data_IF_848684963336
#
_entry.id   IF_848684963336
#
_cell.length_a   1.000
_cell.length_b   1.000
_cell.length_c   1.000
_cell.angle_alpha   90.00
_cell.angle_beta   90.00
_cell.angle_gamma   90.00
#
_symmetry.space_group_name_H-M   'P 1'
#
loop_
_entity.id
_entity.type
_entity.pdbx_description
1 polymer ?
#
# COMPACT_ATOMS: atom_id res chain seq x y z
N UNK A 1 15.78 2.13 -22.23
CA UNK A 1 15.22 3.01 -21.35
C UNK A 1 14.22 2.12 -20.63
N UNK A 2 14.24 1.81 -19.13
CA UNK A 2 13.88 0.77 -18.48
C UNK A 2 12.76 1.45 -18.39
N UNK A 3 11.27 0.75 -19.32
CA UNK A 3 10.05 1.21 -18.35
C UNK A 3 9.78 1.05 -17.51
N UNK A 4 9.66 2.18 -16.65
CA UNK A 4 9.00 1.91 -14.83
C UNK A 4 7.36 1.50 -15.35
N UNK A 5 7.08 0.21 -15.49
CA UNK A 5 5.74 -0.62 -15.34
C UNK A 5 5.84 -0.15 -13.67
N UNK A 6 4.76 0.87 -13.45
CA UNK A 6 4.05 0.98 -12.68
C UNK A 6 3.55 -0.46 -12.46
N UNK A 7 3.62 -0.87 -11.44
CA UNK A 7 2.94 -2.27 -11.02
C UNK A 7 1.77 -1.61 -10.40
N UNK A 8 0.62 -1.68 -11.16
CA UNK A 8 -1.12 -2.01 -10.83
C UNK A 8 -1.14 -2.77 -9.84
N UNK A 9 -0.12 -2.96 -8.78
CA UNK A 9 -1.02 -3.14 -7.49
C UNK A 9 -2.19 -3.18 -7.40
N UNK A 10 -3.00 -4.27 -7.47
CA UNK A 10 -4.17 -3.95 -7.40
C UNK A 10 -5.04 -3.84 -5.55
N UNK A 11 -4.87 -3.02 -5.30
CA UNK A 11 -5.26 -2.54 -3.79
C UNK A 11 -6.73 -3.07 -3.70
N UNK A 12 -6.67 -4.15 -2.80
CA UNK A 12 -8.24 -4.49 -2.12
C UNK A 12 -8.74 -3.25 -1.75
N UNK A 13 -9.79 -2.92 -2.53
CA UNK A 13 -10.79 -1.91 -1.94
C UNK A 13 -10.96 -1.91 -0.47
N UNK A 14 -11.57 -2.98 0.33
CA UNK A 14 -11.80 -3.38 1.88
C UNK A 14 -10.57 -2.73 2.48
N UNK A 15 -9.31 -3.41 2.31
CA UNK A 15 -7.96 -2.94 2.91
C UNK A 15 -8.11 -1.84 2.63
N UNK A 16 -7.82 -1.07 1.67
CA UNK A 16 -7.84 0.83 1.75
C UNK A 16 -9.32 0.79 2.63
N UNK A 17 -10.46 1.18 2.60
CA UNK A 17 -11.84 1.58 3.43
C UNK A 17 -11.09 1.24 4.76
N UNK A 18 -10.82 0.40 5.46
CA UNK A 18 -10.23 0.14 6.53
C UNK A 18 -9.23 0.66 7.21
N UNK A 19 -8.12 1.24 6.10
CA UNK A 19 -7.02 2.24 6.19
C UNK A 19 -7.86 3.63 6.42
N UNK A 20 -8.37 4.04 5.90
CA UNK A 20 -9.23 5.43 5.98
C UNK A 20 -10.21 5.61 7.08
N UNK A 21 -10.68 4.49 7.12
CA UNK A 21 -11.66 4.56 8.73
C UNK A 21 -10.71 4.51 10.07
N UNK A 22 -9.80 3.72 9.95
CA UNK A 22 -8.67 3.52 10.93
C UNK A 22 -7.80 4.59 11.26
N UNK A 23 -7.23 5.41 9.91
CA UNK A 23 -6.97 6.76 10.22
C UNK A 23 -7.77 7.98 10.47
N UNK A 24 -9.06 8.11 10.13
CA UNK A 24 -10.02 9.25 10.59
C UNK A 24 -10.08 9.07 12.05
N UNK A 25 -10.18 7.27 12.53
CA UNK A 25 -10.67 7.46 13.88
C UNK A 25 -9.25 7.69 14.74
N UNK A 26 -8.45 7.76 14.58
CA UNK A 26 -7.05 7.50 15.33
C UNK A 26 -6.54 8.82 15.12
N UNK A 27 -6.67 9.62 14.25
CA UNK A 27 -6.63 11.43 13.74
C UNK A 27 -7.52 12.28 14.53
N UNK A 28 -8.49 11.67 15.22
CA UNK A 28 -9.74 12.43 15.39
C UNK A 28 -10.49 13.09 13.86
N UNK A 29 -9.72 13.36 12.76
CA UNK A 29 -10.83 14.03 11.65
C UNK A 29 -11.47 13.79 10.46
N UNK A 30 -12.51 13.69 10.38
CA UNK A 30 -13.78 12.50 9.69
C UNK A 30 -12.85 12.88 8.22
N UNK A 31 -12.41 13.93 7.68
CA UNK A 31 -11.73 14.22 6.17
C UNK A 31 -10.45 13.86 6.16
N UNK A 32 -9.74 13.21 6.72
CA UNK A 32 -8.69 12.14 6.74
C UNK A 32 -8.89 11.28 5.57
N UNK A 33 -8.02 11.42 5.05
CA UNK A 33 -7.51 10.31 3.48
C UNK A 33 -6.32 9.60 3.68
N UNK A 34 -6.65 8.22 2.89
CA UNK A 34 -5.10 7.46 3.15
C UNK A 34 -4.93 7.01 1.38
N UNK A 35 -3.28 7.39 0.69
CA UNK A 35 -2.94 7.24 0.17
C UNK A 35 -1.85 6.11 -0.25
N UNK A 36 -1.49 5.77 -1.42
CA UNK A 36 -0.20 5.11 -1.60
C UNK A 36 1.00 5.81 -2.12
N UNK A 37 2.22 5.25 -1.10
CA UNK A 37 3.26 6.14 -2.11
C UNK A 37 4.36 5.34 -2.06
N UNK A 38 5.59 5.88 -2.19
CA UNK A 38 6.40 4.84 -2.39
C UNK A 38 7.49 4.90 -0.56
N UNK A 39 6.82 6.17 -0.12
CA UNK A 39 7.35 5.74 1.59
C UNK A 39 6.30 6.36 2.44
N UNK A 40 6.37 5.99 3.83
CA UNK A 40 4.85 6.41 4.81
C UNK A 40 5.42 8.05 5.03
N UNK A 41 4.72 8.94 5.11
CA UNK A 41 4.25 10.26 5.65
C UNK A 41 2.83 10.69 6.06
N UNK A 42 2.88 12.07 6.75
CA UNK A 42 1.64 12.58 6.77
C UNK A 42 1.72 14.32 6.46
N UNK A 43 0.55 14.41 5.57
CA UNK A 43 0.48 15.52 4.97
C UNK A 43 -0.72 16.10 5.45
N UNK A 44 -0.40 16.78 6.80
CA UNK A 44 -1.21 17.16 7.67
C UNK A 44 -1.88 18.75 6.92
N UNK A 45 -1.59 19.46 6.03
CA UNK A 45 -2.31 20.67 5.75
C UNK A 45 -3.52 20.31 4.55
N UNK A 46 -3.05 18.92 3.81
CA UNK A 46 -3.66 18.38 3.07
C UNK A 46 -4.73 17.39 3.51
N UNK A 47 -5.04 17.05 5.04
CA UNK A 47 -5.60 15.46 5.27
C UNK A 47 -5.16 14.58 4.94
N UNK A 48 -4.40 14.18 4.24
CA UNK A 48 -4.16 12.90 3.54
C UNK A 48 -2.50 12.59 4.22
N UNK A 49 -2.59 10.73 4.27
CA UNK A 49 -1.95 10.23 4.68
C UNK A 49 -1.08 9.15 4.02
N UNK A 50 -0.33 9.09 3.76
CA UNK A 50 0.42 8.75 2.48
C UNK A 50 1.34 7.28 3.60
N UNK A 51 0.77 6.30 2.87
CA UNK A 51 1.33 4.91 3.44
C UNK A 51 1.80 3.73 2.32
N UNK A 52 3.40 3.35 2.40
CA UNK A 52 4.02 2.43 2.05
C UNK A 52 3.74 1.48 1.14
N UNK A 53 4.03 1.35 -0.36
CA UNK A 53 3.62 0.69 -1.35
C UNK A 53 4.97 -0.40 -0.36
N UNK A 54 5.80 -0.35 -0.20
CA UNK A 54 6.63 -1.62 0.48
C UNK A 54 6.12 -3.10 1.29
N UNK A 55 5.08 -2.69 1.86
CA UNK A 55 4.31 -3.95 2.58
C UNK A 55 3.92 -4.83 1.40
N UNK A 56 3.52 -4.14 -0.09
CA UNK A 56 2.48 -4.88 -0.18
C UNK A 56 3.67 -6.21 -1.53
N UNK A 57 4.19 -5.97 -1.23
CA UNK A 57 5.23 -7.30 -1.72
C UNK A 57 5.17 -8.49 -0.57
N UNK A 58 4.73 -8.14 0.75
CA UNK A 58 4.70 -8.84 1.43
C UNK A 58 3.47 -10.44 1.51
N UNK A 59 3.33 -11.28 2.48
CA UNK A 59 1.84 -11.91 2.41
C UNK A 59 0.69 -11.28 3.24
N UNK A 60 -0.68 -11.32 2.83
CA UNK A 60 -1.43 -10.65 3.36
C UNK A 60 -1.66 -9.86 5.04
N UNK A 61 -1.17 -11.21 5.72
CA UNK A 61 -1.20 -11.11 7.64
C UNK A 61 -0.23 -10.31 7.81
N UNK A 62 1.35 -10.41 7.46
CA UNK A 62 2.26 -9.28 7.08
C UNK A 62 2.18 -7.81 6.43
N UNK A 63 1.32 -7.97 5.51
CA UNK A 63 0.82 -6.61 5.18
C UNK A 63 -0.03 -6.08 5.73
N UNK A 64 -1.04 -6.96 6.30
CA UNK A 64 -2.08 -5.83 6.96
C UNK A 64 -1.74 -5.16 8.20
N UNK A 65 -0.37 -5.80 9.28
CA UNK A 65 0.00 -5.07 10.10
C UNK A 65 1.26 -4.50 10.01
N UNK A 66 1.95 -4.24 8.61
CA UNK A 66 2.50 -3.54 8.38
C UNK A 66 2.03 -2.35 7.68
N UNK A 67 0.91 -2.41 7.14
CA UNK A 67 0.34 -1.03 6.84
C UNK A 67 -0.33 -0.22 7.78
N UNK A 68 -0.98 -0.98 8.73
CA UNK A 68 -1.59 -0.38 10.26
C UNK A 68 -0.32 0.09 10.78
N UNK A 69 0.65 -0.25 11.20
CA UNK A 69 1.90 0.07 11.79
C UNK A 69 1.88 1.34 11.37
N UNK A 70 1.82 1.72 10.16
CA UNK A 70 2.03 2.88 9.53
C UNK A 70 0.81 3.83 9.59
N UNK A 71 -0.08 3.75 9.50
CA UNK A 71 -1.15 4.29 9.66
C UNK A 71 -0.92 5.06 11.37
N UNK A 72 -1.05 3.98 12.13
CA UNK A 72 -0.63 4.32 13.29
C UNK A 72 0.54 5.52 14.19
N UNK A 73 1.52 5.33 13.12
CA UNK A 73 2.71 5.93 13.63
C UNK A 73 2.06 7.53 12.85
N UNK A 74 1.81 7.83 11.47
CA UNK A 74 0.66 8.98 11.07
C UNK A 74 -0.26 9.47 11.53
N UNK A 75 -0.89 8.85 11.36
CA UNK A 75 -2.03 9.35 12.05
C UNK A 75 -2.52 9.46 13.70
N UNK A 76 -1.89 8.95 14.87
CA UNK A 76 -1.73 8.68 15.83
C UNK A 76 -0.07 9.08 17.11
N UNK A 77 0.53 8.66 15.92
CA UNK A 77 2.19 9.60 16.20
C UNK A 77 2.12 11.03 16.12
N UNK A 78 2.85 10.96 14.61
CA UNK A 78 3.14 12.14 14.22
C UNK A 78 1.89 13.50 14.04
N UNK A 79 0.77 13.06 14.11
CA UNK A 79 -0.30 13.90 14.44
C UNK A 79 -0.64 15.03 15.73
N UNK A 80 -0.42 14.39 16.71
CA UNK A 80 -0.49 14.68 17.82
C UNK A 80 0.47 14.91 19.20
N UNK A 81 1.66 14.03 18.03
CA UNK A 81 3.40 13.74 19.67
C UNK A 81 4.48 14.35 19.09
N UNK A 82 4.56 14.51 17.27
CA UNK A 82 5.61 15.40 16.56
C UNK A 82 5.16 16.84 16.80
N UNK A 83 6.18 17.89 16.79
CA UNK A 83 6.45 19.44 16.02
C UNK A 83 6.74 19.22 15.14
N UNK A 84 5.49 19.29 14.02
CA UNK A 84 5.88 19.41 12.71
C UNK A 84 6.25 21.04 12.17
N UNK A 85 6.19 21.99 13.06
CA UNK A 85 6.94 22.96 13.02
C UNK A 85 8.93 22.89 13.23
N UNK A 86 8.94 22.29 14.21
CA UNK A 86 10.37 22.34 14.65
C UNK A 86 11.43 20.99 13.61
N UNK A 87 10.17 20.17 13.36
CA UNK A 87 11.09 19.40 11.99
C UNK A 87 11.26 19.78 10.83
N UNK A 88 10.03 20.91 10.29
CA UNK A 88 10.31 21.47 8.96
C UNK A 88 11.20 22.27 9.34
N UNK A 89 11.51 22.95 10.45
CA UNK A 89 12.60 24.05 10.39
C UNK A 89 13.76 23.20 10.59
N UNK A 90 14.32 22.44 11.43
CA UNK A 90 15.52 21.36 10.90
C UNK A 90 15.57 20.82 9.78
N UNK A 91 14.41 20.67 8.69
CA UNK A 91 14.56 20.27 7.96
C UNK A 91 15.41 21.04 6.79
N UNK A 92 14.81 22.67 7.04
CA UNK A 92 15.25 23.35 6.68
C UNK A 92 16.73 23.98 6.46
N UNK A 93 17.17 24.27 7.76
CA UNK A 93 18.08 24.24 8.35
C UNK A 93 19.57 23.34 8.08
N UNK A 94 19.21 21.85 8.12
CA UNK A 94 19.92 21.19 7.16
C UNK A 94 20.34 21.09 5.40
N UNK A 95 19.06 21.95 4.42
CA UNK A 95 19.59 21.41 2.92
C UNK A 95 20.65 22.09 2.42
N UNK A 96 21.63 23.01 3.44
CA UNK A 96 22.93 23.52 2.77
C UNK A 96 24.07 22.82 3.19
N UNK A 97 23.79 21.42 4.07
CA UNK A 97 24.72 20.65 4.74
C UNK A 97 25.35 19.42 3.62
N UNK A 98 26.58 19.06 3.52
CA UNK A 98 26.98 18.23 3.08
C UNK A 98 26.43 17.06 2.82
N UNK A 99 26.01 16.34 4.10
CA UNK A 99 25.45 15.33 5.03
C UNK A 99 23.96 15.36 4.69
N UNK A 100 23.35 15.98 4.02
CA UNK A 100 21.93 16.06 4.62
C UNK A 100 20.91 15.33 4.52
N UNK A 101 21.45 14.36 3.72
CA UNK A 101 20.30 12.98 3.29
C UNK A 101 20.55 12.23 4.30
N UNK A 102 21.72 12.00 4.94
CA UNK A 102 21.94 11.35 6.11
C UNK A 102 21.38 11.76 7.25
N UNK A 103 21.52 12.94 7.31
CA UNK A 103 21.29 13.34 8.20
C UNK A 103 19.55 13.81 8.95
N UNK A 104 18.54 13.85 7.66
CA UNK A 104 17.27 14.15 7.03
C UNK A 104 16.90 12.61 7.61
N UNK A 105 17.54 11.44 7.58
CA UNK A 105 17.20 9.95 7.52
C UNK A 105 17.30 9.69 9.00
N UNK A 106 18.03 10.29 9.60
CA UNK A 106 18.66 10.04 11.10
C UNK A 106 17.09 11.04 12.20
N UNK A 107 17.33 11.64 11.48
CA UNK A 107 15.96 12.43 12.20
C UNK A 107 14.51 11.97 12.09
N UNK A 108 14.07 11.79 10.61
CA UNK A 108 13.01 10.79 10.21
C UNK A 108 13.02 9.35 11.45
N UNK A 109 13.88 8.96 11.24
CA UNK A 109 14.23 8.04 11.87
C UNK A 109 13.92 7.77 13.84
N UNK A 110 14.67 8.32 14.10
CA UNK A 110 14.47 9.03 15.95
C UNK A 110 13.53 9.30 16.38
N UNK A 111 12.93 10.28 15.33
CA UNK A 111 11.59 10.63 15.52
C UNK A 111 10.24 9.40 15.58
N UNK A 112 10.25 8.46 14.19
CA UNK A 112 9.56 7.14 14.50
C UNK A 112 9.78 6.64 15.67
N UNK A 113 11.13 6.09 15.53
CA UNK A 113 11.34 5.51 16.74
C UNK A 113 10.54 5.63 18.23
N UNK A 114 10.76 7.38 18.50
CA UNK A 114 10.08 7.50 19.78
C UNK A 114 9.11 7.46 19.72
N UNK A 115 8.17 8.05 18.74
CA UNK A 115 6.77 7.68 18.40
C UNK A 115 6.15 6.45 18.58
N UNK A 116 6.91 5.23 18.06
CA UNK A 116 6.32 3.61 18.54
C UNK A 116 6.28 3.21 19.98
N UNK A 117 7.51 4.12 20.79
CA UNK A 117 7.34 4.19 22.21
C UNK A 117 5.74 4.34 23.04
N UNK A 118 5.78 5.89 22.55
CA UNK A 118 4.51 6.62 22.95
C UNK A 118 3.47 5.60 22.23
N UNK A 119 3.63 5.20 20.94
CA UNK A 119 2.02 4.47 20.46
C UNK A 119 1.78 3.51 21.38
N UNK A 120 3.09 2.58 21.92
CA UNK A 120 2.76 1.45 22.13
C UNK A 120 2.53 1.65 23.66
N UNK A 121 3.07 2.87 24.32
CA UNK A 121 2.70 3.09 26.19
C UNK A 121 1.22 3.75 25.84
N UNK A 122 0.91 4.20 25.10
CA UNK A 122 -0.56 4.74 25.31
C UNK A 122 -1.63 3.87 25.02
N UNK A 123 -1.67 3.10 23.78
CA UNK A 123 -2.42 2.11 22.86
C UNK A 123 -1.84 0.91 23.16
N UNK A 124 -1.54 0.06 24.07
CA UNK A 124 -1.26 -1.80 23.82
C UNK A 124 -1.32 -2.62 22.77
N UNK A 125 -2.70 -2.13 22.24
CA UNK A 125 -3.27 -2.95 21.42
C UNK A 125 -2.42 -2.68 20.10
N UNK A 126 -1.59 -2.00 19.71
CA UNK A 126 -0.99 -1.57 18.74
C UNK A 126 0.36 -2.42 18.80
N UNK A 127 0.98 -2.90 19.70
CA UNK A 127 2.44 -3.33 19.99
C UNK A 127 2.70 -4.49 18.83
N UNK A 128 1.50 -5.64 18.83
CA UNK A 128 1.27 -6.61 17.78
C UNK A 128 1.61 -6.08 16.30
N UNK A 129 1.22 -5.35 15.91
CA UNK A 129 1.46 -4.33 14.77
C UNK A 129 3.26 -4.09 14.61
N UNK A 130 3.49 -3.48 15.76
CA UNK A 130 4.35 -2.92 15.80
C UNK A 130 5.62 -3.80 15.63
N UNK A 131 5.43 -5.09 16.60
CA UNK A 131 6.61 -6.32 16.61
C UNK A 131 6.46 -6.70 15.18
N UNK A 132 5.62 -7.05 14.42
CA UNK A 132 5.96 -7.74 12.81
C UNK A 132 6.28 -6.84 12.33
N UNK A 133 6.27 -5.15 12.53
CA UNK A 133 6.81 -3.91 11.38
C UNK A 133 8.30 -4.50 12.23
N UNK A 134 8.65 -4.53 13.18
CA UNK A 134 10.05 -4.32 13.36
C UNK A 134 10.82 -5.93 13.15
N UNK A 135 9.88 -7.15 13.23
CA UNK A 135 10.79 -8.02 12.59
C UNK A 135 11.30 -8.02 10.91
N UNK A 136 10.34 -7.82 10.02
CA UNK A 136 10.32 -7.50 8.88
C UNK A 136 11.30 -6.46 8.31
N UNK A 137 11.17 -5.05 8.95
CA UNK A 137 12.15 -4.33 8.98
C UNK A 137 14.11 -4.55 9.31
N UNK A 138 13.87 -5.55 10.01
CA UNK A 138 14.99 -5.44 10.83
C UNK A 138 16.16 -7.27 9.67
N UNK A 139 14.92 -7.56 9.24
CA UNK A 139 15.29 -8.19 8.10
C UNK A 139 15.94 -7.26 6.86
N UNK A 140 14.95 -6.47 6.62
CA UNK A 140 15.28 -5.93 5.36
C UNK A 140 16.55 -5.04 5.13
N UNK A 141 16.76 -4.35 6.85
CA UNK A 141 18.05 -3.44 6.85
C UNK A 141 19.29 -3.91 7.36
N UNK A 142 18.91 -5.34 7.46
CA UNK A 142 20.26 -6.36 7.73
C UNK A 142 20.74 -6.35 5.83
N UNK A 143 19.66 -6.78 5.38
CA UNK A 143 20.19 -6.89 3.60
C UNK A 143 20.67 -6.02 2.92
N UNK A 144 20.02 -4.87 3.47
CA UNK A 144 20.57 -3.37 2.79
C UNK A 144 22.12 -2.87 3.07
N UNK A 145 22.17 -3.12 4.62
CA UNK A 145 23.77 -3.25 4.98
C UNK A 145 24.54 -4.20 4.27
N UNK A 146 24.50 -5.22 4.10
CA UNK A 146 25.19 -5.93 3.44
C UNK A 146 25.63 -5.76 2.11
N UNK A 147 24.63 -5.32 1.37
CA UNK A 147 24.49 -4.66 -0.16
C UNK A 147 25.53 -3.47 -0.43
N UNK A 148 25.06 -2.28 0.73
CA UNK A 148 25.92 -1.36 0.76
C UNK A 148 27.31 -1.32 1.03
N UNK A 149 28.17 -2.36 2.07
CA UNK A 149 29.22 -2.62 1.95
C UNK A 149 30.00 -2.88 0.68
N UNK A 150 29.03 -4.00 0.48
CA UNK A 150 29.52 -4.61 -0.89
C UNK A 150 29.63 -3.20 -2.22
N UNK A 151 29.00 -2.75 -1.99
CA UNK A 151 29.02 -1.29 -2.84
C UNK A 151 29.69 -0.18 -2.95
N UNK A 152 30.75 -0.32 -1.29
CA UNK A 152 31.18 0.86 -0.60
C UNK A 152 30.88 2.05 -0.43
N UNK A 153 29.28 1.85 -0.34
CA UNK A 153 28.43 3.18 -0.08
C UNK A 153 28.34 3.20 1.70
N UNK A 154 29.57 3.97 2.32
CA UNK A 154 29.66 3.88 3.79
C UNK A 154 28.81 4.63 4.42
N UNK A 155 28.17 5.73 4.30
CA UNK A 155 27.25 6.18 5.13
C UNK A 155 25.50 5.83 5.04
N UNK A 156 25.29 5.37 4.03
CA UNK A 156 23.85 4.32 3.81
C UNK A 156 24.14 2.75 4.42
N UNK A 157 25.08 2.63 4.59
CA UNK A 157 25.40 1.63 5.82
C UNK A 157 25.58 1.49 6.86
N UNK A 158 26.10 3.02 7.71
CA UNK A 158 26.17 3.62 9.10
C UNK A 158 24.66 3.67 9.38
N UNK A 159 23.72 4.05 8.44
CA UNK A 159 22.71 4.75 8.26
C UNK A 159 21.70 2.70 9.06
N UNK A 160 21.95 2.11 8.08
CA UNK A 160 21.59 0.99 8.13
C UNK A 160 22.07 -0.06 9.34
N UNK A 161 23.33 0.17 9.82
CA UNK A 161 23.84 -0.09 11.13
C UNK A 161 22.94 0.55 12.33
N UNK A 162 22.76 1.83 12.36
CA UNK A 162 22.34 2.45 13.12
C UNK A 162 20.66 2.59 13.38
N UNK A 163 20.11 1.59 12.79
CA UNK A 163 18.79 1.09 12.95
C UNK A 163 18.79 0.05 13.44
N UNK A 164 19.58 -0.78 12.66
CA UNK A 164 19.97 -2.18 13.74
C UNK A 164 20.70 -2.40 14.90
N UNK A 165 21.38 -1.59 15.58
CA UNK A 165 21.75 -1.01 16.68
C UNK A 165 20.42 -0.73 18.11
N UNK A 166 20.09 0.09 17.41
CA UNK A 166 18.76 0.88 18.04
C UNK A 166 17.64 -0.40 18.41
N UNK A 167 17.50 -1.19 17.68
CA UNK A 167 16.84 -2.19 17.92
C UNK A 167 17.38 -3.55 18.00
N UNK A 168 18.64 -3.15 19.03
CA UNK A 168 19.36 -4.05 19.63
C UNK A 168 20.22 -5.31 18.58
N UNK A 169 20.09 -5.27 17.38
CA UNK A 169 20.55 -6.10 16.42
C UNK A 169 22.06 -6.07 16.05
N UNK A 170 22.79 -7.12 16.31
CA UNK A 170 24.01 -6.77 16.67
C UNK A 170 24.84 -7.29 14.91
N UNK A 171 25.86 -6.81 14.43
CA UNK A 171 26.29 -6.89 13.23
C UNK A 171 27.76 -6.33 12.77
N UNK A 172 28.35 -7.36 12.64
CA UNK A 172 30.17 -7.08 12.13
C UNK A 172 30.69 -5.71 11.50
N UNK A 173 31.04 -4.83 12.29
CA UNK A 173 31.03 -3.24 11.86
C UNK A 173 32.78 -3.36 11.51
N UNK A 174 32.84 -3.15 10.29
CA UNK A 174 33.80 -2.85 9.33
C UNK A 174 34.54 -1.60 9.55
N UNK A 175 35.61 -1.48 9.17
CA UNK A 175 36.32 0.11 8.70
C UNK A 175 36.03 0.65 7.69
N UNK A 176 35.64 1.94 7.58
CA UNK A 176 35.31 2.98 8.49
C UNK A 176 34.54 2.82 9.68
N UNK A 177 33.40 2.13 9.46
CA UNK A 177 32.05 2.70 10.17
C UNK A 177 32.34 2.19 11.76
N UNK A 178 33.78 1.34 12.29
CA UNK A 178 33.83 1.38 13.39
C UNK A 178 34.70 2.57 14.42
N UNK A 179 35.13 3.43 13.66
CA UNK A 179 35.68 4.90 13.91
C UNK A 179 34.30 5.59 14.14
N UNK A 180 33.69 5.90 13.02
CA UNK A 180 32.35 6.74 13.23
C UNK A 180 31.15 6.32 14.09
N UNK A 181 31.17 4.78 14.54
CA UNK A 181 30.38 4.52 15.63
C UNK A 181 30.81 4.91 16.94
N UNK A 182 31.81 4.83 17.46
CA UNK A 182 32.99 5.24 18.63
C UNK A 182 32.72 6.65 18.97
N UNK A 183 33.02 7.37 17.87
CA UNK A 183 32.95 9.24 17.68
C UNK A 183 31.38 9.30 18.04
N UNK A 184 30.33 9.09 17.39
CA UNK A 184 29.08 9.12 17.53
C UNK A 184 28.07 8.62 18.56
N UNK A 185 28.76 7.83 18.81
CA UNK A 185 28.38 6.71 20.52
C UNK A 185 27.41 7.21 21.51
N UNK A 186 27.68 8.36 22.01
CA UNK A 186 26.99 9.19 23.10
C UNK A 186 26.05 9.69 22.58
N UNK A 187 25.84 10.42 21.24
CA UNK A 187 25.00 11.14 20.69
C UNK A 187 23.92 10.36 19.90
N UNK A 188 23.99 9.24 19.84
CA UNK A 188 23.48 7.71 19.22
C UNK A 188 22.37 7.29 20.66
N UNK A 189 23.17 7.40 21.84
CA UNK A 189 22.60 7.20 23.08
C UNK A 189 21.58 8.23 23.53
N UNK A 190 21.73 9.56 23.73
CA UNK A 190 20.95 10.47 23.59
C UNK A 190 19.72 10.81 22.73
N UNK A 191 20.24 10.28 21.18
CA UNK A 191 18.67 9.95 20.08
C UNK A 191 17.76 8.52 20.78
N UNK A 192 17.88 8.05 21.16
CA UNK A 192 17.24 6.73 21.90
C UNK A 192 16.43 7.07 22.91
N UNK A 193 16.76 8.16 23.90
CA UNK A 193 16.84 8.62 25.10
C UNK A 193 15.81 9.41 25.66
N UNK A 194 15.71 10.80 23.73
CA UNK A 194 15.15 11.74 24.18
C UNK A 194 13.65 11.77 23.92
N UNK A 195 12.72 12.48 24.91
CA UNK A 195 11.23 12.17 25.19
C UNK A 195 10.73 13.87 24.10
N UNK A 196 11.35 14.71 23.63
CA UNK A 196 10.57 15.89 22.64
C UNK A 196 11.17 15.68 21.70
N UNK A 197 10.60 16.49 20.33
CA UNK A 197 11.04 16.26 19.41
C UNK A 197 12.42 17.35 18.90
N UNK A 198 12.27 18.40 19.90
CA UNK A 198 13.23 19.61 19.91
C UNK A 198 14.74 19.31 20.57
N UNK A 199 14.54 18.10 21.48
CA UNK A 199 15.53 17.20 21.81
C UNK A 199 15.95 16.37 20.81
N UNK A 200 15.53 15.88 19.59
CA UNK A 200 16.41 15.83 19.12
C UNK A 200 16.63 16.02 17.78
N UNK A 201 16.23 17.16 17.60
CA UNK A 201 16.99 18.45 16.01
C UNK A 201 18.28 18.64 17.13
N UNK A 202 17.86 19.05 18.16
CA UNK A 202 19.48 19.48 19.32
C UNK A 202 20.72 18.42 19.04
N UNK A 203 20.36 17.50 19.54
CA UNK A 203 21.23 16.20 18.94
C UNK A 203 21.37 15.98 17.82
N UNK A 204 20.55 16.02 16.45
CA UNK A 204 20.76 16.17 15.25
C UNK A 204 21.86 17.02 14.79
N UNK A 205 21.81 18.63 15.37
CA UNK A 205 22.80 19.34 15.25
C UNK A 205 24.38 18.81 15.81
N UNK A 206 24.40 18.40 17.48
CA UNK A 206 25.51 18.08 17.58
C UNK A 206 26.34 16.87 17.05
N UNK A 207 25.37 15.49 16.06
CA UNK A 207 25.93 14.99 14.90
C UNK A 207 26.47 15.34 13.86
N UNK A 208 25.80 16.81 13.41
CA UNK A 208 26.32 17.43 11.98
C UNK A 208 27.41 18.09 12.56
N UNK A 209 27.67 18.57 13.76
CA UNK A 209 28.86 19.34 13.81
C UNK A 209 30.22 18.25 13.70
N UNK A 210 29.78 16.69 14.52
CA UNK A 210 30.74 15.47 14.14
C UNK A 210 31.20 14.65 12.75
N UNK A 211 29.73 15.52 11.97
CA UNK A 211 30.01 14.62 10.54
C UNK A 211 30.88 15.04 9.50
N UNK A 212 31.33 17.08 9.94
CA UNK A 212 32.25 17.75 9.66
C UNK A 212 33.73 17.14 8.90
N UNK A 213 33.88 15.99 10.21
CA UNK A 213 35.06 15.39 10.48
C UNK A 213 34.95 14.36 9.07
N UNK A 214 34.11 14.21 8.54
CA UNK A 214 33.79 12.78 7.17
C UNK A 214 33.73 13.24 6.10
N UNK A 215 34.75 13.11 5.72
CA UNK A 215 35.07 13.54 4.45
C UNK A 215 34.40 12.32 2.78
N UNK A 216 33.23 11.55 3.40
CA UNK A 216 32.44 10.75 2.82
C UNK A 216 31.23 11.52 1.79
N UNK A 217 30.62 11.05 1.02
CA UNK A 217 29.94 11.25 -0.34
C UNK A 217 28.37 10.66 0.74
N UNK A 218 27.43 11.97 0.78
CA UNK A 218 26.37 11.73 0.54
C UNK A 218 25.25 10.28 0.85
N UNK A 219 24.63 10.22 1.91
CA UNK A 219 23.97 9.10 1.12
C UNK A 219 22.93 8.82 0.40
N UNK A 220 22.78 8.15 -0.41
CA UNK A 220 22.33 7.80 -1.70
C UNK A 220 20.34 7.38 -1.92
N UNK A 221 20.84 6.72 -0.56
CA UNK A 221 19.45 5.81 -0.49
C UNK A 221 18.15 6.56 0.18
N UNK A 222 17.04 6.58 -0.25
CA UNK A 222 16.35 7.02 0.53
C UNK A 222 14.96 6.04 1.29
N UNK A 223 14.95 6.18 2.58
CA UNK A 223 14.24 5.49 3.61
C UNK A 223 13.31 6.05 3.79
N UNK A 224 12.92 7.07 4.17
CA UNK A 224 11.98 7.79 4.78
C UNK A 224 11.74 9.19 3.88
N UNK A 225 10.51 9.11 3.93
CA UNK A 225 10.39 10.75 3.78
C UNK A 225 9.22 11.59 4.44
N UNK A 226 9.33 12.65 4.28
CA UNK A 226 8.60 14.09 5.24
C UNK A 226 8.18 14.85 4.56
N UNK A 227 6.73 15.47 4.85
CA UNK A 227 5.95 16.33 4.10
C UNK A 227 7.11 17.53 4.54
N UNK A 228 7.51 18.25 3.82
CA UNK A 228 7.78 19.47 3.91
C UNK A 228 7.07 20.94 3.50
N UNK A 229 5.92 21.50 4.10
CA UNK A 229 5.23 22.63 3.57
C UNK A 229 5.77 23.76 3.31
N UNK A 230 6.34 23.50 2.02
CA UNK A 230 7.07 25.36 1.32
C UNK A 230 5.77 26.00 1.93
N UNK A 231 6.13 27.35 3.01
CA UNK A 231 5.56 28.38 2.73
C UNK A 231 5.08 28.53 1.94
N UNK A 232 3.77 28.74 1.12
CA UNK A 232 3.09 28.57 0.00
C UNK A 232 3.25 30.79 0.77
N UNK A 233 4.08 31.35 -0.16
CA UNK A 233 4.13 32.54 -0.17
C UNK A 233 2.06 33.25 -0.66
N UNK A 234 1.74 33.70 0.29
CA UNK A 234 0.53 34.43 -0.02
C UNK A 234 0.25 34.92 -1.65
N UNK A 235 1.53 34.99 -2.66
CA UNK A 235 1.01 35.47 -4.03
C UNK A 235 0.99 34.12 -4.67
N UNK A 236 1.37 32.67 -3.82
CA UNK A 236 1.63 31.70 -4.79
C UNK A 236 -0.09 31.49 -4.12
N UNK A 237 -0.95 31.48 -3.49
CA UNK A 237 -2.23 31.47 -3.46
C UNK A 237 -3.11 32.13 -3.96
N UNK A 238 -3.11 33.59 -4.31
CA UNK A 238 -3.93 34.92 -5.32
C UNK A 238 -2.92 33.88 -6.50
N UNK A 239 -3.99 33.61 -7.19
CA UNK A 239 -3.82 33.61 -8.80
C UNK A 239 -3.64 34.35 -9.56
N UNK A 240 -2.39 35.42 -9.21
CA UNK A 240 -2.07 36.24 -9.87
C UNK A 240 -1.24 36.12 -10.82
N UNK A 241 -0.86 34.59 -11.63
CA UNK A 241 -0.88 34.18 -12.83
C UNK A 241 -2.53 33.95 -13.74
N UNK A 242 -3.42 35.17 -13.59
CA UNK A 242 -3.97 35.58 -14.32
C UNK A 242 -2.89 35.29 -16.17
N UNK A 243 -3.55 34.23 -16.75
CA UNK A 243 -2.82 34.43 -18.28
C UNK A 243 -3.48 35.71 -18.50
N UNK A 244 -1.90 35.98 -19.20
CA UNK A 244 -1.28 37.13 -19.60
C UNK A 244 -2.61 36.93 -21.27
N UNK A 245 -3.49 37.22 -20.91
CA UNK A 245 -4.64 37.69 -22.29
C UNK A 245 -3.61 38.52 -23.14
N UNK A 246 -3.04 38.77 -24.06
CA UNK A 246 -2.44 38.95 -25.13
C UNK A 246 -3.34 40.36 -25.32
N UNK A 247 -2.86 41.23 -24.63
CA UNK A 247 -3.50 42.92 -25.46
C UNK A 247 -4.96 43.57 -24.67
N UNK A 248 -5.52 43.55 -23.47
CA UNK A 248 -6.36 44.95 -24.18
C UNK A 248 -5.50 46.07 -23.52
N UNK A 249 -4.67 46.99 -24.69
CA UNK A 249 -4.34 48.26 -24.41
C UNK A 249 -5.65 48.87 -24.87
N UNK A 250 -6.03 49.74 -23.78
CA UNK A 250 -6.49 51.12 -23.68
C UNK A 250 -5.95 52.05 -24.84
N UNK A 251 -6.02 52.46 -25.79
CA UNK A 251 -5.77 53.32 -26.84
C UNK A 251 -7.00 54.06 -27.48
N UNK A 252 -7.54 54.94 -27.55
CA UNK A 252 -7.75 56.11 -28.12
C UNK A 252 -7.55 56.42 -29.25
N UNK A 253 -8.83 56.95 -29.74
CA UNK A 253 -9.31 57.38 -31.25
C UNK A 253 -8.35 57.46 -32.14
N UNK A 254 -8.85 56.68 -33.42
CA UNK A 254 -8.14 57.33 -34.73
C UNK A 254 -7.04 56.04 -35.46
N UNK A 255 -7.72 56.17 -36.81
CA UNK A 255 -6.91 55.53 -37.90
C UNK A 255 -7.11 53.98 -38.55
N UNK A 256 -7.49 53.83 -39.73
CA UNK A 256 -8.16 52.87 -40.73
C UNK A 256 -6.80 52.23 -40.76
N UNK A 257 -6.65 50.68 -40.64
CA UNK A 257 -6.45 49.60 -41.83
C UNK A 257 -7.27 48.53 -42.33
N UNK A 258 -7.76 48.18 -43.12
CA UNK A 258 -8.35 47.11 -43.79
C UNK A 258 -7.21 45.74 -43.29
N UNK A 259 -7.87 45.09 -42.66
CA UNK A 259 -7.99 43.33 -43.19
C UNK A 259 -8.81 42.53 -42.68
N UNK A 260 -9.05 41.48 -42.90
CA UNK A 260 -10.28 40.62 -43.01
C UNK A 260 -10.13 39.61 -42.41
N UNK A 261 -10.37 39.83 -41.02
CA UNK A 261 -11.20 39.09 -39.62
C UNK A 261 -11.94 37.96 -40.14
N UNK A 262 -12.15 36.78 -40.88
CA UNK A 262 -13.26 35.81 -40.40
C UNK A 262 -13.88 35.72 -39.02
N UNK A 263 -15.25 36.43 -38.71
CA UNK A 263 -15.78 36.41 -37.65
C UNK A 263 -16.41 35.42 -37.94
N UNK A 264 -15.89 33.84 -36.75
CA UNK A 264 -16.51 32.72 -36.02
C UNK A 264 -17.52 33.17 -35.29
N UNK A 265 -18.59 33.61 -35.83
CA UNK A 265 -19.62 33.28 -35.47
C UNK A 265 -20.09 32.02 -34.35
N UNK A 266 -19.71 32.04 -32.99
CA UNK A 266 -20.17 30.49 -32.60
C UNK A 266 -21.64 30.41 -32.23
N UNK A 267 -22.46 29.74 -32.25
CA UNK A 267 -23.83 29.80 -32.21
C UNK A 267 -24.50 29.36 -30.91
N UNK A 268 -24.65 29.74 -29.88
CA UNK A 268 -24.64 29.63 -28.72
C UNK A 268 -25.79 28.45 -28.91
N UNK A 269 -26.21 27.89 -27.78
CA UNK A 269 -26.78 26.35 -27.88
C UNK A 269 -28.49 26.85 -27.25
N UNK A 270 -28.69 27.58 -26.93
CA UNK A 270 -29.76 28.39 -26.75
C UNK A 270 -31.13 29.11 -27.50
N UNK A 271 -30.91 28.46 -29.19
CA UNK A 271 -31.71 29.44 -29.74
C UNK A 271 -32.77 28.81 -31.17
N UNK A 272 -32.36 27.26 -30.29
CA UNK A 272 -33.70 26.33 -31.36
C UNK A 272 -34.38 25.38 -31.12
N UNK A 273 -35.65 26.08 -29.91
CA UNK A 273 -36.72 25.28 -30.28
C UNK A 273 -38.18 26.20 -30.09
N UNK A 274 -38.51 27.43 -31.42
CA UNK A 274 -39.11 28.26 -31.27
C UNK A 274 -40.49 28.40 -32.58
N UNK A 275 -39.59 27.44 -33.27
CA UNK A 275 -40.39 27.01 -34.55
C UNK A 275 -40.59 25.19 -34.73
N UNK A 276 -42.21 24.83 -34.64
CA UNK A 276 -42.10 23.52 -35.01
C UNK A 276 -42.63 23.28 -36.43
N UNK A 277 -42.26 22.74 -37.20
CA UNK A 277 -42.46 22.38 -38.29
C UNK A 277 -42.02 21.05 -38.98
N UNK A 278 -42.67 19.95 -39.31
CA UNK A 278 -42.28 19.02 -40.18
C UNK A 278 -40.92 17.65 -39.47
N UNK A 279 -40.84 16.90 -39.30
CA UNK A 279 -41.19 15.57 -39.62
C UNK A 279 -39.77 14.96 -39.76
N UNK A 280 -39.08 14.34 -39.21
CA UNK A 280 -37.93 12.89 -39.66
C UNK A 280 -37.74 12.20 -38.82
N UNK A 281 -38.77 11.75 -37.42
CA UNK A 281 -38.73 10.28 -36.57
C UNK A 281 -39.98 10.05 -36.18
N UNK A 282 -40.54 8.97 -36.74
CA UNK A 282 -41.95 8.68 -36.50
C UNK A 282 -41.37 7.22 -35.53
N UNK A 283 -42.09 7.50 -34.07
CA UNK A 283 -42.16 6.84 -32.91
C UNK A 283 -43.05 5.86 -33.27
N UNK A 284 -43.10 5.09 -34.14
CA UNK A 284 -44.10 3.25 -34.50
C UNK A 284 -44.60 3.23 -32.90
N UNK A 285 -45.45 3.78 -32.29
CA UNK A 285 -46.05 3.98 -30.74
C UNK A 285 -46.99 2.28 -31.06
N UNK A 286 -46.50 0.73 -30.50
CA UNK A 286 -47.40 0.03 -30.70
C UNK A 286 -47.55 -0.09 -29.25
N UNK A 287 -48.97 0.51 -28.96
CA UNK A 287 -49.61 0.18 -27.63
C UNK A 287 -50.13 -1.27 -27.96
N UNK A 288 -50.77 -1.55 -26.97
CA UNK A 288 -50.91 -3.45 -26.82
C UNK A 288 -52.17 -3.69 -27.47
N UNK A 289 -51.66 -5.10 -28.11
CA UNK A 289 -53.01 -5.78 -28.17
C UNK A 289 -53.03 -6.88 -27.38
N UNK A 290 -53.52 -6.99 -26.33
CA UNK A 290 -54.25 -8.39 -26.07
C UNK A 290 -54.88 -9.60 -26.70
N UNK A 291 -54.73 -10.47 -26.46
CA UNK A 291 -55.73 -11.60 -26.87
C UNK A 291 -54.95 -13.19 -27.41
N UNK A 292 -54.64 -14.15 -27.37
CA UNK A 292 -55.64 -15.05 -26.77
C UNK A 292 -54.42 -16.33 -26.79
N UNK A 293 -54.94 -17.45 -26.03
CA UNK A 293 -54.70 -19.17 -25.83
C UNK A 293 -54.22 -19.47 -27.35
N UNK A 294 -53.65 -20.55 -27.01
CA UNK A 294 -53.11 -22.09 -27.92
C UNK A 294 -52.55 -22.32 -28.77
N UNK A 295 -51.34 -22.53 -28.87
CA UNK A 295 -50.60 -22.51 -30.01
C UNK A 295 -49.06 -23.57 -29.62
N UNK A 296 -49.16 -24.69 -30.22
CA UNK A 296 -48.34 -25.65 -29.53
C UNK A 296 -46.87 -25.63 -30.42
N UNK A 297 -45.65 -25.00 -29.91
CA UNK A 297 -44.69 -24.64 -30.92
C UNK A 297 -43.26 -24.88 -30.18
N UNK A 298 -42.50 -25.64 -29.67
CA UNK A 298 -41.23 -25.13 -29.17
C UNK A 298 -40.31 -23.64 -29.53
N UNK A 299 -39.97 -22.75 -28.94
CA UNK A 299 -39.14 -21.80 -28.68
C UNK A 299 -37.73 -22.18 -28.92
N UNK A 300 -37.23 -22.44 -29.48
CA UNK A 300 -35.62 -22.47 -29.71
C UNK A 300 -35.12 -21.32 -28.15
N UNK A 301 -34.65 -21.97 -26.94
CA UNK A 301 -33.88 -20.72 -25.92
C UNK A 301 -32.50 -19.91 -26.59
N UNK A 302 -32.53 -18.94 -26.99
CA UNK A 302 -31.28 -18.64 -27.16
C UNK A 302 -29.77 -18.84 -26.34
N UNK A 303 -28.91 -18.86 -27.29
CA UNK A 303 -27.55 -19.27 -26.89
C UNK A 303 -26.67 -17.40 -25.95
N UNK A 304 -27.81 -16.96 -25.01
CA UNK A 304 -27.11 -16.11 -24.53
C UNK A 304 -26.41 -15.58 -23.37
N UNK A 305 -27.67 -16.11 -22.57
CA UNK A 305 -28.03 -16.31 -21.09
C UNK A 305 -27.60 -16.87 -19.85
N UNK A 306 -27.28 -18.04 -20.38
CA UNK A 306 -26.53 -19.23 -19.22
C UNK A 306 -24.94 -19.19 -19.35
N UNK A 307 -24.16 -17.80 -18.72
CA UNK A 307 -23.35 -17.66 -18.45
C UNK A 307 -23.10 -17.70 -16.61
N UNK A 308 -24.18 -17.93 -16.04
CA UNK A 308 -23.92 -18.05 -14.50
C UNK A 308 -24.54 -19.18 -13.70
N UNK A 309 -23.97 -20.11 -13.53
CA UNK A 309 -23.83 -21.15 -12.58
C UNK A 309 -23.78 -22.43 -13.57
N UNK A 310 -22.40 -22.85 -13.15
CA UNK A 310 -21.67 -24.01 -13.07
C UNK A 310 -20.29 -24.43 -12.79
N UNK A 311 -20.11 -24.15 -11.59
CA UNK A 311 -18.93 -24.64 -11.14
C UNK A 311 -18.93 -26.61 -11.44
N UNK A 312 -18.90 -27.02 -11.91
CA UNK A 312 -19.42 -28.07 -11.96
C UNK A 312 -17.76 -28.97 -11.57
N UNK A 313 -17.57 -29.21 -10.71
CA UNK A 313 -16.39 -30.38 -10.04
C UNK A 313 -16.27 -31.27 -10.53
N UNK A 314 -15.24 -31.21 -11.33
CA UNK A 314 -14.48 -32.29 -12.32
C UNK A 314 -14.08 -33.64 -11.35
N UNK A 315 -15.12 -34.32 -10.78
CA UNK A 315 -14.80 -35.78 -10.38
C UNK A 315 -14.43 -36.59 -11.63
N UNK A 316 -13.36 -36.67 -12.23
CA UNK A 316 -13.05 -37.66 -12.48
C UNK A 316 -12.96 -38.74 -12.60
N UNK A 317 -13.97 -39.94 -12.48
CA UNK A 317 -13.50 -41.22 -12.60
C UNK A 317 -13.30 -41.93 -13.19
N UNK A 318 -11.46 -42.17 -12.98
CA UNK A 318 -11.10 -43.19 -13.04
C UNK A 318 -11.03 -44.91 -13.44
N UNK A 319 -11.79 -45.45 -14.01
CA UNK A 319 -11.49 -46.39 -14.62
C UNK A 319 -10.50 -46.67 -15.06
N UNK A 320 -9.87 -47.58 -14.63
CA UNK A 320 -8.76 -48.23 -14.85
C UNK A 320 -7.29 -48.81 -14.38
N UNK A 321 -7.40 -49.89 -13.77
CA UNK A 321 -5.86 -50.58 -13.62
C UNK A 321 -5.07 -50.32 -14.31
N UNK A 322 -3.48 -50.47 -14.65
CA UNK A 322 -2.37 -50.55 -15.04
C UNK A 322 -1.48 -49.61 -15.31
N UNK A 323 -0.58 -49.04 -14.58
CA UNK A 323 0.40 -48.06 -14.89
C UNK A 323 1.92 -48.69 -14.33
N UNK A 324 2.56 -50.08 -14.80
CA UNK A 324 3.63 -50.51 -14.75
C UNK A 324 4.11 -49.64 -15.97
N UNK A 325 5.23 -48.82 -15.69
CA UNK A 325 5.99 -49.02 -17.06
C UNK A 325 5.84 -47.88 -17.65
N UNK A 326 6.28 -46.78 -17.29
CA UNK A 326 6.87 -45.73 -18.22
C UNK A 326 7.72 -44.46 -17.62
N UNK A 327 8.71 -44.89 -17.23
CA UNK A 327 9.93 -44.29 -17.66
C UNK A 327 10.26 -42.95 -18.40
N UNK A 328 9.54 -41.99 -17.90
CA UNK A 328 10.84 -40.58 -19.10
C UNK A 328 9.80 -39.55 -19.82
N UNK A 329 9.33 -38.60 -18.88
CA UNK A 329 9.40 -37.30 -19.96
C UNK A 329 9.11 -36.08 -18.56
N UNK A 330 9.70 -35.07 -18.40
CA UNK A 330 10.78 -34.23 -19.45
C UNK A 330 11.69 -33.67 -18.27
N UNK A 331 12.72 -33.76 -18.26
CA UNK A 331 13.87 -32.88 -17.90
C UNK A 331 14.66 -31.86 -18.65
N UNK A 332 14.08 -30.30 -18.46
CA UNK A 332 15.07 -29.73 -18.47
C UNK A 332 16.20 -29.07 -18.05
N UNK A 333 17.28 -29.61 -18.91
CA UNK A 333 18.90 -29.46 -18.28
C UNK A 333 19.36 -28.20 -18.52
N UNK A 334 19.15 -26.95 -17.59
CA UNK A 334 20.47 -25.88 -17.47
C UNK A 334 21.36 -25.92 -16.23
N UNK A 335 22.66 -26.41 -16.45
CA UNK A 335 23.56 -26.57 -15.74
C UNK A 335 23.59 -25.29 -14.80
N UNK A 336 24.22 -25.48 -12.88
CA UNK A 336 25.23 -26.59 -12.79
C UNK A 336 25.66 -26.02 -11.81
N UNK A 337 26.23 -26.61 -10.75
CA UNK A 337 27.08 -27.29 -9.72
C UNK A 337 27.12 -27.90 -8.45
N UNK A 338 27.58 -29.14 -8.32
CA UNK A 338 28.28 -29.77 -7.13
C UNK A 338 27.82 -29.17 -5.99
N UNK A 339 27.10 -29.61 -5.16
CA UNK A 339 27.01 -30.11 -3.42
C UNK A 339 25.81 -30.52 -3.28
N UNK A 340 26.44 -32.21 -2.95
CA UNK A 340 25.91 -33.29 -1.68
C UNK A 340 24.94 -32.85 -1.03
N UNK A 341 23.49 -32.93 -1.64
CA UNK A 341 22.40 -32.99 -0.62
C UNK A 341 21.20 -34.07 -1.66
N UNK A 342 21.12 -35.17 -1.65
CA UNK A 342 19.68 -35.49 -2.13
C UNK A 342 18.40 -34.56 -1.70
N UNK A 343 17.72 -34.10 -2.72
CA UNK A 343 16.65 -33.49 -2.00
C UNK A 343 15.19 -34.05 -3.07
N UNK A 344 14.59 -35.22 -3.21
CA UNK A 344 14.11 -35.61 -3.85
C UNK A 344 13.09 -34.52 -4.70
N UNK A 345 12.88 -33.52 -4.57
CA UNK A 345 11.98 -32.56 -5.03
C UNK A 345 12.17 -31.11 -5.28
N UNK A 346 13.63 -31.11 -5.04
CA UNK A 346 14.28 -29.92 -5.68
C UNK A 346 14.67 -29.14 -4.47
N UNK A 347 15.52 -27.99 -4.62
CA UNK A 347 15.97 -26.98 -3.58
C UNK A 347 14.89 -26.31 -3.20
N UNK A 348 13.90 -26.42 -3.56
CA UNK A 348 13.07 -24.80 -2.88
C UNK A 348 12.43 -26.17 -2.27
N UNK A 349 12.35 -27.33 -1.97
CA UNK A 349 11.42 -28.13 -1.15
C UNK A 349 11.89 -28.28 0.17
N UNK A 350 13.09 -27.93 0.36
CA UNK A 350 13.90 -28.72 1.30
C UNK A 350 13.23 -28.99 2.74
N UNK A 351 12.44 -27.07 3.35
CA UNK A 351 11.73 -27.62 4.24
C UNK A 351 10.33 -27.73 4.32
N UNK A 352 9.70 -28.54 3.54
CA UNK A 352 8.48 -28.85 3.17
C UNK A 352 7.74 -30.81 4.23
N UNK A 353 7.33 -30.72 4.55
CA UNK A 353 6.98 -32.08 5.56
C UNK A 353 5.75 -33.09 4.74
N UNK A 354 6.10 -33.77 4.42
CA UNK A 354 4.51 -34.63 4.26
C UNK A 354 3.81 -34.79 5.46
N UNK A 355 2.46 -34.07 5.42
CA UNK A 355 1.89 -34.21 6.91
C UNK A 355 0.75 -35.41 6.80
N UNK A 356 0.75 -36.45 6.76
CA UNK A 356 -0.13 -37.88 6.24
C UNK A 356 -1.17 -37.77 7.73
N UNK A 357 -2.16 -36.95 7.43
CA UNK A 357 -3.17 -36.93 8.74
C UNK A 357 -4.04 -38.21 8.39
N UNK A 358 -3.71 -39.24 9.16
CA UNK A 358 -4.62 -40.68 9.05
C UNK A 358 -5.94 -40.47 9.85
N UNK A 359 -7.12 -41.13 9.21
CA UNK A 359 -8.33 -41.04 9.98
C UNK A 359 -8.61 -41.69 11.48
N UNK A 360 -8.94 -40.65 12.08
CA UNK A 360 -9.08 -40.95 13.72
C UNK A 360 -10.25 -41.69 13.59
N UNK A 361 -10.31 -42.79 14.55
CA UNK A 361 -11.83 -43.10 15.36
C UNK A 361 -12.36 -42.13 15.96
N UNK A 362 -13.47 -41.62 16.15
CA UNK A 362 -13.88 -40.57 16.63
C UNK A 362 -14.21 -40.80 18.49
N UNK A 363 -13.83 -40.09 19.59
CA UNK A 363 -14.13 -40.65 20.94
C UNK A 363 -15.22 -40.32 21.12
N UNK A 364 -15.86 -41.14 22.44
CA UNK A 364 -16.87 -41.43 22.88
C UNK A 364 -17.52 -40.13 22.99
N UNK A 365 -16.33 -38.97 23.79
CA UNK A 365 -17.52 -37.80 24.22
C UNK A 365 -17.17 -36.59 22.35
N UNK A 366 -16.69 -37.16 21.70
CA UNK A 366 -16.72 -36.58 20.15
C UNK A 366 -18.29 -36.70 19.22
N UNK A 367 -18.99 -38.19 19.81
CA UNK A 367 -19.78 -38.73 19.61
C UNK A 367 -21.07 -38.15 20.34
N UNK A 368 -20.95 -38.03 21.52
CA UNK A 368 -22.18 -37.38 22.39
C UNK A 368 -22.20 -35.83 21.99
N UNK A 369 -20.96 -34.90 21.76
CA UNK A 369 -21.14 -33.62 21.41
C UNK A 369 -21.49 -33.34 19.98
N UNK A 370 -21.27 -34.48 18.97
CA UNK A 370 -22.20 -34.36 17.92
C UNK A 370 -23.52 -34.62 17.64
N UNK A 371 -23.88 -35.21 18.69
CA UNK A 371 -25.32 -35.93 18.88
C UNK A 371 -26.51 -34.73 19.92
N UNK A 372 -25.46 -34.10 20.34
CA UNK A 372 -25.67 -32.63 20.94
C UNK A 372 -26.20 -31.74 19.73
N UNK A 373 -25.14 -31.28 18.96
CA UNK A 373 -25.43 -30.53 18.06
C UNK A 373 -26.37 -30.98 17.06
N UNK A 374 -26.37 -31.95 16.61
CA UNK A 374 -27.41 -32.60 15.54
C UNK A 374 -29.03 -32.47 16.20
N UNK A 375 -29.32 -32.50 17.33
CA UNK A 375 -30.51 -32.21 18.10
C UNK A 375 -30.50 -30.84 18.01
N UNK A 376 -29.54 -29.99 18.34
CA UNK A 376 -30.15 -28.68 17.93
C UNK A 376 -30.15 -27.94 16.83
N UNK A 377 -29.68 -28.49 15.84
CA UNK A 377 -29.81 -28.32 14.49
C UNK A 377 -30.95 -28.30 13.37
N UNK A 378 -31.76 -29.74 14.57
CA UNK A 378 -32.41 -30.72 13.30
C UNK A 378 -34.17 -30.18 13.42
N UNK A 379 -34.14 -29.29 14.32
CA UNK A 379 -35.33 -28.19 13.95
C UNK A 379 -35.60 -27.55 13.01
N UNK A 380 -34.16 -26.52 12.67
CA UNK A 380 -33.87 -25.64 11.47
C UNK A 380 -34.13 -26.45 10.48
N UNK A 381 -33.07 -27.52 10.09
CA UNK A 381 -33.43 -28.43 9.23
C UNK A 381 -34.10 -28.96 8.70
N UNK A 382 -35.66 -29.36 9.45
CA UNK A 382 -36.41 -29.86 8.97
C UNK A 382 -37.53 -28.72 8.51
N UNK A 383 -37.46 -27.22 9.27
CA UNK A 383 -37.68 -26.08 8.32
C UNK A 383 -37.47 -25.88 7.42
N UNK A 384 -36.26 -25.72 6.80
CA UNK A 384 -35.00 -25.66 5.58
C UNK A 384 -36.00 -27.01 4.54
N UNK A 385 -35.76 -27.96 5.12
CA UNK A 385 -36.70 -28.90 4.20
C UNK A 385 -37.95 -28.72 3.82
N UNK A 386 -38.77 -28.32 4.50
CA UNK A 386 -40.33 -28.30 4.03
C UNK A 386 -40.14 -26.96 3.66
N UNK A 387 -39.48 -25.45 3.33
CA UNK A 387 -39.28 -24.12 2.53
C UNK A 387 -38.94 -24.68 1.00
N UNK A 388 -37.83 -25.78 1.30
CA UNK A 388 -37.99 -26.12 -0.38
C UNK A 388 -38.41 -26.97 -0.84
N UNK A 389 -39.22 -27.96 -0.67
CA UNK A 389 -40.68 -28.86 -0.70
C UNK A 389 -41.32 -27.60 -1.35
N UNK A 390 -41.67 -26.71 -0.73
CA UNK A 390 -43.38 -25.50 -0.92
C UNK A 390 -42.33 -24.70 -2.12
N UNK A 391 -41.24 -24.47 -2.25
CA UNK A 391 -40.62 -23.61 -3.63
C UNK A 391 -40.27 -24.49 -4.92
N UNK A 392 -40.28 -25.83 -4.71
CA UNK A 392 -40.47 -26.69 -5.94
C UNK A 392 -41.73 -26.99 -6.38
N UNK A 393 -43.07 -27.46 -5.06
CA UNK A 393 -44.36 -27.35 -5.56
C UNK A 393 -45.22 -26.57 -6.01
N UNK A 394 -44.60 -25.28 -6.35
CA UNK A 394 -45.01 -23.81 -7.13
C UNK A 394 -43.46 -23.81 -8.21
#
# INVERSE_FOLDING_TARGET
>A
MKFLTFADTKIDSFLHMQLIDLAKTLSRDPKMDVEFSYHSYLNKPGRVLHVSQFWMTYPASLQLHGLKSEVYLRSFGNYFFSDHTSLQEALQSLKNEEHFQFLKHLLLFSEDFRLEKVCVTKRPGMSVSFLERKRVLLTHYQRQYRQHIQQRRWLDAFFCCIFLFANHRLVPLQTPLKEWYVELRQDLIKLNTAGSTSELVAVIHDIKRALRAFTERDMTSSYLSFYGSEKLNFKDISRENEVKAPYSQTASEDEKSCDESEREDMPSWHEETSSPTDSFLQFDLDQGTSTDLLGEGGRKAEEGDQAFGAVQAGAKDSKGKDFKGETGAGVDQTDGRSGQGLFPYGEMNRFAVEKKILPKKPSFQEVQDYQKFKSAVQSSVSLLKQSFLKTIET
#
